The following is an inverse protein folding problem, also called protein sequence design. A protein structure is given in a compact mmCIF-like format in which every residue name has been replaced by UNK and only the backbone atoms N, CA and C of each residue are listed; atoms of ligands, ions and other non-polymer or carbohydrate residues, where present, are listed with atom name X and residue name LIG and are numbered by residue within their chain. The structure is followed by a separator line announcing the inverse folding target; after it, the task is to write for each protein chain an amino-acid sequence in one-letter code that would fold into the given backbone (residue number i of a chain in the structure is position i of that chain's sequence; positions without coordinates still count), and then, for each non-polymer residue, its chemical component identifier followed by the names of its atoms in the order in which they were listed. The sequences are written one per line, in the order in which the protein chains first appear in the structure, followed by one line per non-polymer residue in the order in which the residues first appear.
data_IF_531873190635
#
_entry.id   IF_531873190635
#
_cell.length_a   1.000
_cell.length_b   1.000
_cell.length_c   1.000
_cell.angle_alpha   90.00
_cell.angle_beta   90.00
_cell.angle_gamma   90.00
#
_symmetry.space_group_name_H-M   'P 1'
#
loop_
_entity.id
_entity.type
_entity.pdbx_description
1 polymer ?
#
# COMPACT_ATOMS: atom_id res chain seq x y z
N UNK A 1 -1.52 -1.61 -1.94
CA UNK A 1 -0.27 -0.97 -2.24
C UNK A 1 0.73 -0.06 -0.89
N UNK A 2 -0.61 0.71 -0.68
CA UNK A 2 0.14 1.49 0.80
C UNK A 2 1.16 0.78 1.67
N UNK A 3 1.10 -0.24 1.94
CA UNK A 3 1.93 -0.86 3.19
C UNK A 3 2.67 -1.46 2.40
N UNK A 4 2.25 -2.08 1.30
CA UNK A 4 3.41 -3.25 0.32
C UNK A 4 4.11 -2.27 -0.79
N UNK A 5 4.36 -0.87 -0.12
CA UNK A 5 5.53 0.15 -1.14
C UNK A 5 6.79 -0.10 -0.86
N UNK A 6 7.26 -0.65 0.04
CA UNK A 6 8.41 -0.43 0.42
C UNK A 6 9.25 -1.97 -0.56
N UNK A 7 8.17 -2.60 -0.57
CA UNK A 7 8.42 -4.02 -1.28
C UNK A 7 8.89 -3.90 -2.33
N UNK A 8 7.98 -3.20 -2.74
CA UNK A 8 7.76 -3.49 -4.72
C UNK A 8 8.56 -2.11 -5.14
N UNK A 9 9.45 -1.31 -3.91
CA UNK A 9 10.11 0.13 -4.51
C UNK A 9 11.59 -0.55 -4.51
N UNK A 10 11.99 -1.36 -3.34
CA UNK A 10 13.06 -2.28 -3.57
C UNK A 10 13.21 -3.42 -4.38
N UNK A 11 12.05 -4.21 -4.64
CA UNK A 11 12.07 -5.56 -5.56
C UNK A 11 12.09 -5.07 -6.86
N UNK A 12 11.33 -3.70 -7.19
CA UNK A 12 11.96 -3.28 -9.01
C UNK A 12 13.52 -2.91 -9.00
N UNK A 13 13.81 -1.46 -8.04
CA UNK A 13 14.73 -1.25 -8.12
C UNK A 13 16.16 -2.22 -7.95
N UNK A 14 16.35 -3.16 -7.23
CA UNK A 14 17.10 -4.45 -7.34
C UNK A 14 17.18 -5.08 -8.86
N UNK A 15 15.84 -5.01 -9.35
CA UNK A 15 15.70 -5.55 -11.13
C UNK A 15 16.42 -4.44 -11.69
N UNK A 16 16.97 -3.54 -11.38
CA UNK A 16 17.52 -2.11 -12.65
C UNK A 16 16.14 -1.65 -13.38
N UNK A 17 15.17 -1.46 -12.88
CA UNK A 17 14.04 -0.51 -13.35
C UNK A 17 14.12 0.55 -12.48
N UNK A 18 14.15 1.62 -13.73
CA UNK A 18 13.61 3.18 -13.04
C UNK A 18 12.21 3.05 -12.27
N UNK A 19 12.48 3.31 -11.18
CA UNK A 19 10.36 3.30 -10.43
C UNK A 19 10.31 4.77 -10.35
N UNK A 20 8.86 5.42 -11.24
CA UNK A 20 7.99 6.56 -11.07
C UNK A 20 6.94 5.92 -10.31
N UNK A 21 6.64 7.00 -9.02
CA UNK A 21 5.53 7.07 -8.39
C UNK A 21 4.91 7.97 -8.72
N UNK A 22 3.51 7.83 -8.56
CA UNK A 22 2.64 9.32 -8.98
C UNK A 22 2.49 9.87 -7.55
N UNK A 23 2.09 11.24 -7.30
CA UNK A 23 2.24 12.09 -6.02
C UNK A 23 1.67 11.92 -5.38
N UNK A 24 1.72 12.21 -4.18
CA UNK A 24 0.76 12.26 -3.09
C UNK A 24 -0.73 12.62 -3.91
N UNK A 25 -2.08 12.19 -3.11
CA UNK A 25 -3.11 11.87 -3.15
C UNK A 25 -3.68 13.38 -3.33
N UNK A 26 -4.83 14.01 -3.79
CA UNK A 26 -5.07 15.41 -4.27
C UNK A 26 -6.53 15.27 -4.95
N UNK A 27 -7.36 16.45 -4.43
CA UNK A 27 -8.40 16.33 -5.15
C UNK A 27 -8.10 16.14 -6.96
N UNK A 28 -7.50 16.90 -7.01
CA UNK A 28 -6.21 16.70 -9.18
C UNK A 28 -6.20 15.46 -9.32
N UNK A 29 -5.86 14.93 -8.50
CA UNK A 29 -5.73 13.81 -9.14
C UNK A 29 -6.99 12.71 -8.92
N UNK A 30 -8.11 12.79 -8.17
CA UNK A 30 -8.94 12.22 -8.29
C UNK A 30 -9.56 12.20 -9.73
N UNK A 31 -9.66 14.04 -10.05
CA UNK A 31 -10.55 14.48 -10.95
C UNK A 31 -10.02 13.77 -12.23
N UNK A 32 -8.59 13.75 -12.55
CA UNK A 32 -7.84 12.68 -13.45
C UNK A 32 -8.40 11.47 -13.69
N UNK A 33 -9.05 10.64 -12.72
CA UNK A 33 -9.69 9.56 -13.19
C UNK A 33 -11.14 9.50 -13.20
N UNK A 34 -11.33 10.11 -13.28
CA UNK A 34 -12.97 10.63 -13.06
C UNK A 34 -13.80 9.68 -13.86
N UNK A 35 -13.65 9.59 -15.21
CA UNK A 35 -14.05 9.29 -16.36
C UNK A 35 -14.26 7.72 -16.30
N UNK A 36 -13.01 7.00 -15.50
CA UNK A 36 -12.65 5.49 -15.88
C UNK A 36 -13.27 5.07 -14.44
N UNK A 37 -14.21 5.95 -13.70
CA UNK A 37 -14.61 5.32 -12.55
C UNK A 37 -15.90 4.63 -12.89
N UNK A 38 -16.24 3.69 -12.68
CA UNK A 38 -16.76 2.70 -13.15
C UNK A 38 -18.45 3.11 -12.54
N UNK A 39 -18.16 2.68 -11.17
CA UNK A 39 -19.53 3.24 -9.80
C UNK A 39 -19.55 3.94 -9.14
N UNK A 40 -20.45 5.02 -8.82
CA UNK A 40 -20.30 5.85 -7.71
C UNK A 40 -20.40 5.05 -6.05
N UNK A 41 -20.81 3.97 -6.38
CA UNK A 41 -20.69 3.40 -5.17
C UNK A 41 -19.39 2.82 -4.90
N UNK A 42 -18.32 2.81 -5.56
CA UNK A 42 -16.57 2.10 -4.83
C UNK A 42 -16.42 3.13 -4.27
N UNK A 43 -15.36 2.63 -3.09
CA UNK A 43 -14.72 3.95 -1.90
C UNK A 43 -13.91 4.29 -2.92
N UNK A 44 -13.87 6.02 -1.88
CA UNK A 44 -12.96 6.87 -2.51
C UNK A 44 -11.36 6.46 -2.68
N UNK A 45 -10.92 5.96 -2.12
CA UNK A 45 -9.32 4.98 -2.19
C UNK A 45 -9.24 4.16 -3.61
N UNK A 46 -10.51 3.48 -4.15
CA UNK A 46 -10.60 2.73 -5.30
C UNK A 46 -10.79 3.91 -5.87
N UNK A 47 -11.25 4.91 -6.24
CA UNK A 47 -11.49 6.07 -7.04
C UNK A 47 -10.44 6.81 -7.37
N UNK A 48 -9.33 7.32 -5.83
CA UNK A 48 -8.48 8.01 -6.69
C UNK A 48 -7.28 6.93 -7.43
N UNK A 49 -7.25 5.09 -6.78
CA UNK A 49 -6.47 4.69 -7.89
C UNK A 49 -6.30 5.05 -9.44
N UNK A 50 -7.28 5.16 -10.22
CA UNK A 50 -7.79 5.39 -11.63
C UNK A 50 -7.24 6.79 -11.44
N UNK A 51 -7.09 8.26 -10.81
CA UNK A 51 -6.23 8.83 -11.09
C UNK A 51 -5.26 8.69 -11.26
N UNK A 52 -4.71 8.01 -10.31
CA UNK A 52 -3.16 7.79 -10.17
C UNK A 52 -2.18 6.62 -11.20
N UNK A 53 -3.34 5.91 -11.95
CA UNK A 53 -2.78 5.22 -13.21
C UNK A 53 -2.71 6.10 -14.13
N UNK A 54 -3.73 7.09 -14.16
CA UNK A 54 -3.91 8.18 -15.39
C UNK A 54 -2.42 9.06 -15.45
N UNK A 55 -2.97 9.83 -14.14
CA UNK A 55 -1.21 10.61 -13.96
C UNK A 55 0.06 9.65 -14.65
N UNK A 56 0.08 8.63 -14.34
CA UNK A 56 1.11 7.36 -14.52
C UNK A 56 1.24 7.87 -15.69
N UNK A 57 0.40 7.76 -16.21
CA UNK A 57 -0.07 7.20 -18.42
C UNK A 57 0.43 8.38 -19.07
N UNK A 58 -0.21 9.79 -18.56
CA UNK A 58 0.02 11.16 -19.02
C UNK A 58 1.53 11.66 -19.08
N UNK A 59 1.78 11.01 -17.67
CA UNK A 59 3.52 11.52 -17.69
C UNK A 59 4.62 10.22 -18.21
N UNK A 60 4.19 9.95 -19.27
CA UNK A 60 4.61 9.04 -20.40
C UNK A 60 5.36 7.32 -19.62
N UNK A 61 4.61 7.46 -18.43
CA UNK A 61 5.37 5.78 -18.15
C UNK A 61 4.73 4.97 -19.01
N UNK A 62 5.06 4.01 -19.57
CA UNK A 62 5.03 2.28 -20.33
C UNK A 62 4.89 1.33 -19.97
N UNK A 63 5.36 1.30 -18.58
CA UNK A 63 5.46 0.01 -17.84
C UNK A 63 4.62 0.28 -16.58
N UNK A 64 3.51 -0.44 -16.18
CA UNK A 64 2.58 -0.25 -14.87
C UNK A 64 2.25 -1.31 -14.45
N UNK A 65 2.57 -1.86 -13.56
CA UNK A 65 2.49 -3.14 -12.61
C UNK A 65 1.75 -2.99 -11.15
N UNK A 66 0.28 -3.61 -11.44
CA UNK A 66 -0.48 -3.18 -10.44
C UNK A 66 -1.11 -4.71 -9.66
N UNK A 67 -0.67 -5.84 -9.06
CA UNK A 67 -1.25 -6.44 -8.69
C UNK A 67 -2.44 -6.71 -7.99
N UNK A 68 -3.38 -7.89 -8.30
CA UNK A 68 -4.12 -7.94 -7.34
C UNK A 68 -4.00 -9.31 -6.05
N UNK A 69 -4.12 -8.39 -4.56
CA UNK A 69 -3.57 -9.33 -3.94
C UNK A 69 -5.14 -9.42 -3.10
N UNK A 70 -5.06 -10.84 -2.87
CA UNK A 70 -6.29 -11.40 -2.03
C UNK A 70 -6.00 -11.70 -0.77
N UNK A 71 -4.24 -12.18 -0.52
CA UNK A 71 -4.14 -12.13 0.70
C UNK A 71 -3.03 -11.33 1.24
N UNK A 72 -2.78 -10.99 2.30
CA UNK A 72 -1.92 -10.55 3.27
C UNK A 72 -0.90 -11.06 3.87
N UNK A 73 -0.19 -10.76 4.74
CA UNK A 73 0.73 -11.74 5.43
C UNK A 73 -0.31 -11.61 6.99
N UNK A 74 -0.24 -13.45 7.18
CA UNK A 74 -0.68 -13.56 8.68
C UNK A 74 0.13 -13.24 9.77
N UNK A 75 0.03 -11.51 9.87
CA UNK A 75 0.60 -11.34 11.33
C UNK A 75 -0.08 -11.20 12.79
N UNK A 76 -0.88 -11.72 12.96
CA UNK A 76 -1.90 -12.63 13.77
C UNK A 76 -2.43 -14.07 13.89
N UNK A 77 -1.36 -14.95 13.92
CA UNK A 77 -2.16 -16.20 13.85
C UNK A 77 -3.19 -16.65 14.22
N UNK A 78 -3.55 -16.15 15.53
CA UNK A 78 -5.18 -16.26 16.14
C UNK A 78 -6.19 -15.58 15.12
N UNK A 79 -5.87 -15.03 14.12
CA UNK A 79 -6.96 -14.33 13.66
C UNK A 79 -7.56 -14.97 12.47
N UNK A 80 -8.73 -14.91 12.13
CA UNK A 80 -9.89 -15.81 11.76
C UNK A 80 -9.38 -16.08 10.03
N UNK A 81 -8.76 -14.91 9.38
CA UNK A 81 -8.31 -14.65 8.17
C UNK A 81 -8.13 -13.49 7.57
N UNK A 82 -7.06 -13.35 6.76
CA UNK A 82 -6.09 -12.21 6.31
C UNK A 82 -6.48 -11.49 4.43
N UNK A 83 -7.08 -11.72 4.45
CA UNK A 83 -8.06 -11.35 3.33
C UNK A 83 -8.04 -9.79 3.11
N UNK A 84 -7.73 -9.40 2.20
CA UNK A 84 -8.16 -7.97 1.53
C UNK A 84 -9.33 -8.03 1.38
N UNK A 85 -9.61 -6.43 1.24
CA UNK A 85 -10.96 -6.00 0.76
C UNK A 85 -11.19 -6.73 -0.78
N UNK A 86 -12.60 -6.99 -1.38
CA UNK A 86 -12.84 -7.38 -2.58
C UNK A 86 -12.53 -6.55 -3.19
N UNK A 87 -12.83 -5.19 -2.91
CA UNK A 87 -12.36 -4.00 -3.98
C UNK A 87 -11.07 -3.60 -4.14
N UNK A 88 -10.39 -3.86 -3.08
CA UNK A 88 -8.96 -4.01 -3.16
C UNK A 88 -8.09 -4.52 -4.12
N UNK A 89 -8.77 -5.96 -3.71
CA UNK A 89 -8.46 -6.88 -4.46
C UNK A 89 -8.72 -7.08 -6.22
N UNK A 90 -9.45 -6.19 -6.43
CA UNK A 90 -10.23 -5.66 -7.76
C UNK A 90 -10.00 -4.86 -8.60
N UNK A 91 -8.91 -3.84 -7.77
CA UNK A 91 -9.01 -2.26 -8.11
C UNK A 91 -8.03 -2.27 -9.75
N UNK A 92 -7.00 -3.48 -9.70
CA UNK A 92 -6.22 -2.87 -10.52
C UNK A 92 -6.84 -3.91 -12.26
N UNK A 93 -8.09 -4.99 -11.81
CA UNK A 93 -8.97 -5.76 -12.84
C UNK A 93 -9.63 -3.86 -13.00
N UNK A 94 -10.44 -3.48 -12.28
CA UNK A 94 -11.19 -2.41 -12.60
C UNK A 94 -10.57 -1.63 -13.57
N UNK A 95 -9.09 -1.14 -13.53
CA UNK A 95 -8.19 0.11 -13.84
C UNK A 95 -8.25 -0.57 -15.14
N UNK A 96 -7.73 -1.41 -15.49
CA UNK A 96 -7.50 -2.39 -16.35
C UNK A 96 -8.69 -1.83 -17.69
N UNK A 97 -10.15 -2.20 -17.29
CA UNK A 97 -11.12 -2.67 -17.74
C UNK A 97 -11.76 -1.19 -17.87
N UNK A 98 -11.83 -0.14 -17.77
CA UNK A 98 -11.98 1.16 -17.61
C UNK A 98 -11.24 2.28 -18.15
N UNK A 99 -10.27 2.18 -17.42
CA UNK A 99 -8.71 3.07 -18.49
C UNK A 99 -8.83 3.36 -19.87
N UNK A 100 -8.99 4.13 -20.59
CA UNK A 100 -9.12 3.53 -21.96
C UNK A 100 -8.00 3.81 -22.48
N UNK A 101 -7.03 4.65 -22.08
CA UNK A 101 -5.73 4.58 -22.12
C UNK A 101 -4.74 3.39 -22.18
N UNK A 102 -5.42 2.71 -21.71
CA UNK A 102 -4.50 1.16 -21.29
C UNK A 102 -4.75 0.48 -22.61
N UNK A 103 -5.77 0.76 -23.57
CA UNK A 103 -5.45 -0.40 -24.69
C UNK A 103 -4.26 0.32 -25.55
N UNK A 104 -3.56 1.42 -25.26
CA UNK A 104 -2.84 1.74 -26.18
C UNK A 104 -1.59 0.63 -26.12
N UNK A 105 -1.45 -0.05 -27.27
CA UNK A 105 -0.26 -1.29 -27.41
C UNK A 105 1.36 -1.09 -27.08
N UNK A 106 1.67 0.54 -26.52
CA UNK A 106 2.40 1.04 -26.43
C UNK A 106 2.52 1.00 -24.73
N UNK A 107 1.68 1.05 -23.69
CA UNK A 107 1.67 1.14 -22.60
C UNK A 107 1.53 -0.76 -22.25
N UNK A 108 1.99 -1.43 -21.24
CA UNK A 108 1.86 -2.77 -20.87
C UNK A 108 1.30 -2.25 -18.99
N UNK A 109 0.26 -3.06 -19.12
CA UNK A 109 -0.64 -3.05 -17.71
C UNK A 109 -0.30 -4.08 -17.24
N UNK A 110 0.65 -4.60 -16.21
CA UNK A 110 0.56 -6.15 -15.35
C UNK A 110 -0.09 -6.07 -14.31
N UNK A 111 -1.25 -6.97 -14.30
CA UNK A 111 -1.92 -6.62 -13.12
C UNK A 111 -2.11 -8.39 -12.72
N UNK A 112 -0.95 -8.87 -12.27
CA UNK A 112 -1.26 -10.67 -12.07
C UNK A 112 -1.88 -11.12 -10.54
N UNK A 113 -2.41 -11.74 -10.03
CA UNK A 113 -2.90 -11.74 -8.99
C UNK A 113 -1.61 -12.93 -7.85
N UNK A 114 -1.24 -12.03 -7.08
CA UNK A 114 -0.21 -12.06 -6.22
C UNK A 114 -0.94 -12.58 -4.79
N UNK A 115 -0.01 -13.24 -4.09
CA UNK A 115 -0.43 -13.51 -2.14
C UNK A 115 0.93 -13.05 -1.54
N UNK A 116 0.55 -12.51 -0.67
CA UNK A 116 1.96 -12.08 0.43
C UNK A 116 1.86 -12.68 1.55
N UNK A 117 1.47 -14.14 1.51
CA UNK A 117 0.88 -15.07 2.54
C UNK A 117 2.59 -15.61 3.08
N UNK A 118 3.79 -15.72 2.13
CA UNK A 118 5.18 -16.27 2.90
C UNK A 118 6.03 -15.56 1.22
N UNK A 119 7.29 -15.18 1.81
CA UNK A 119 8.40 -14.65 0.53
C UNK A 119 8.75 -15.94 -0.64
N UNK A 120 8.55 -17.26 -0.19
CA UNK A 120 8.75 -18.23 -0.98
C UNK A 120 7.60 -18.35 -2.03
N UNK A 121 6.20 -18.49 -1.53
CA UNK A 121 5.05 -18.36 -2.30
C UNK A 121 5.07 -16.99 -3.21
N UNK A 122 5.15 -15.95 -2.69
CA UNK A 122 5.13 -14.54 -3.60
C UNK A 122 6.51 -14.62 -4.76
N UNK A 123 7.78 -15.31 -4.90
CA UNK A 123 9.13 -15.12 -5.19
C UNK A 123 8.69 -16.34 -6.31
N UNK A 124 8.27 -17.58 -6.14
CA UNK A 124 7.74 -18.52 -7.28
C UNK A 124 6.70 -18.06 -8.10
N UNK A 125 5.88 -17.15 -8.02
CA UNK A 125 4.92 -16.68 -8.47
C UNK A 125 5.20 -15.46 -9.27
N UNK A 126 6.20 -14.68 -9.09
CA UNK A 126 7.27 -13.50 -9.67
C UNK A 126 7.96 -13.99 -10.53
N UNK A 127 8.76 -15.11 -9.79
CA UNK A 127 9.56 -16.19 -11.40
C UNK A 127 8.61 -16.47 -12.56
N UNK A 128 7.47 -16.66 -12.05
CA UNK A 128 6.31 -16.81 -13.59
C UNK A 128 6.41 -15.85 -13.87
N UNK A 129 6.08 -14.63 -13.70
CA UNK A 129 5.53 -12.98 -14.03
C UNK A 129 6.73 -12.24 -14.83
N UNK A 130 8.12 -12.76 -14.57
CA UNK A 130 9.12 -12.17 -14.83
C UNK A 130 9.73 -12.92 -15.46
N UNK A 131 9.38 -13.97 -16.37
CA UNK A 131 9.81 -15.14 -17.44
C UNK A 131 11.51 -14.54 -18.29
N UNK A 132 11.75 -13.47 -18.37
CA UNK A 132 12.81 -12.66 -19.06
C UNK A 132 13.88 -12.17 -18.40
N UNK A 133 14.10 -12.81 -16.96
CA UNK A 133 14.45 -12.03 -16.04
C UNK A 133 15.08 -14.09 -14.95
N UNK A 134 16.53 -13.93 -14.96
CA UNK A 134 17.02 -15.07 -14.48
C UNK A 134 16.46 -15.37 -12.90
N UNK A 135 15.88 -16.93 -12.98
CA UNK A 135 14.98 -16.96 -11.74
C UNK A 135 16.08 -16.25 -10.05
N UNK A 136 17.29 -16.19 -10.06
CA UNK A 136 17.43 -16.31 -9.08
C UNK A 136 17.87 -14.90 -8.67
N UNK A 137 17.72 -14.20 -9.96
CA UNK A 137 17.80 -12.50 -9.69
C UNK A 137 16.36 -11.88 -8.92
N UNK A 138 15.46 -12.27 -9.65
CA UNK A 138 13.80 -12.38 -8.86
C UNK A 138 13.84 -12.49 -8.07
N UNK A 139 14.13 -13.72 -7.42
CA UNK A 139 14.07 -14.09 -5.91
C UNK A 139 15.67 -13.74 -5.04
N UNK A 140 16.57 -13.24 -5.41
CA UNK A 140 16.92 -11.92 -5.10
C UNK A 140 16.23 -10.64 -4.57
N UNK A 141 15.95 -10.48 -5.50
CA UNK A 141 15.03 -8.86 -5.58
C UNK A 141 13.86 -8.78 -4.30
N UNK A 142 12.94 -10.02 -4.08
CA UNK A 142 12.02 -11.11 -3.60
C UNK A 142 12.33 -10.64 -2.33
N UNK A 143 13.20 -11.10 -1.87
CA UNK A 143 14.07 -11.07 -0.53
C UNK A 143 14.74 -9.79 -0.23
N UNK A 144 15.59 -9.11 -0.84
CA UNK A 144 15.64 -7.43 -0.78
C UNK A 144 13.92 -6.91 -0.24
N UNK A 145 13.03 -7.16 -1.02
CA UNK A 145 11.51 -6.43 -0.74
C UNK A 145 11.34 -6.50 0.81
N UNK A 146 11.59 -7.77 0.69
CA UNK A 146 10.94 -8.39 2.03
C UNK A 146 11.76 -7.95 3.53
N UNK A 147 12.97 -7.95 3.17
CA UNK A 147 13.97 -7.13 4.36
C UNK A 147 13.42 -6.13 4.32
N UNK A 148 13.31 -4.80 3.16
CA UNK A 148 12.83 -3.71 2.99
C UNK A 148 11.41 -3.32 3.67
N UNK A 149 10.59 -4.29 3.67
CA UNK A 149 9.30 -4.11 4.72
C UNK A 149 8.93 -4.07 5.79
N UNK A 150 10.31 -5.40 6.42
CA UNK A 150 10.41 -4.95 7.36
C UNK A 150 10.99 -4.65 8.50
N UNK A 151 11.78 -4.14 7.93
CA UNK A 151 12.56 -2.44 8.00
C UNK A 151 11.68 -1.43 8.22
N UNK A 152 10.59 -0.61 7.12
CA UNK A 152 10.10 0.13 6.96
C UNK A 152 9.26 0.07 8.21
N UNK A 153 8.71 -1.32 8.84
CA UNK A 153 8.11 -1.63 9.81
C UNK A 153 8.65 -0.96 11.04
N UNK A 154 9.66 -1.41 11.41
CA UNK A 154 10.44 -1.09 12.21
C UNK A 154 10.83 0.19 12.69
N UNK A 155 10.93 1.08 11.74
CA UNK A 155 11.39 2.29 11.52
C UNK A 155 10.01 3.58 12.02
N UNK A 156 8.82 2.62 11.69
CA UNK A 156 7.24 3.39 12.18
C UNK A 156 7.10 3.11 13.76
N UNK A 157 7.57 1.63 14.14
CA UNK A 157 6.99 1.18 15.35
C UNK A 157 8.36 2.01 16.37
N UNK A 158 9.53 2.39 15.78
CA UNK A 158 10.33 3.09 16.62
C UNK A 158 9.95 4.55 16.51
N UNK A 159 9.17 4.83 16.07
CA UNK A 159 8.84 6.51 15.60
C UNK A 159 7.39 6.56 16.83
N UNK A 160 6.93 5.48 16.29
CA UNK A 160 5.50 5.46 17.91
C UNK A 160 6.69 5.46 19.20
N UNK A 161 7.43 4.54 19.44
CA UNK A 161 7.88 4.73 20.94
C UNK A 161 8.76 5.86 21.30
N UNK A 162 9.48 6.31 20.38
CA UNK A 162 10.07 7.85 20.67
C UNK A 162 9.25 9.06 21.07
N UNK A 163 7.76 8.77 20.18
CA UNK A 163 6.94 9.88 20.36
C UNK A 163 5.61 9.47 21.74
N UNK A 164 5.79 8.34 22.14
CA UNK A 164 4.88 7.97 23.49
C UNK A 164 6.06 7.99 24.38
N UNK A 165 7.22 8.19 24.30
CA UNK A 165 8.07 8.57 25.11
C UNK A 165 8.59 10.22 25.17
N UNK A 166 8.10 10.87 24.33
CA UNK A 166 8.44 12.25 24.14
C UNK A 166 6.65 12.45 24.86
N UNK A 167 5.88 11.97 24.96
CA UNK A 167 4.21 12.29 25.20
C UNK A 167 4.84 12.13 26.87
N UNK A 168 4.99 11.27 26.99
CA UNK A 168 5.04 10.73 28.89
C UNK A 168 5.90 12.23 29.46
N UNK A 169 7.67 12.19 29.16
CA UNK A 169 8.89 13.51 29.64
C UNK A 169 8.11 15.27 29.81
N UNK A 170 7.27 14.99 28.52
CA UNK A 170 6.01 16.51 28.50
C UNK A 170 4.91 16.79 28.96
N UNK A 171 4.49 15.82 29.46
CA UNK A 171 3.23 15.57 30.27
C UNK A 171 2.02 15.90 29.25
N UNK A 172 2.51 15.98 27.69
CA UNK A 172 1.32 15.96 26.40
C UNK A 172 0.20 14.51 26.26
N UNK A 173 -0.71 15.02 25.79
CA UNK A 173 -1.55 14.39 25.29
C UNK A 173 -1.20 13.71 23.73
N UNK A 174 -1.68 12.43 23.35
CA UNK A 174 -1.78 12.21 21.99
C UNK A 174 -2.99 11.20 21.53
N UNK A 175 -3.22 11.24 20.50
CA UNK A 175 -4.14 10.22 19.90
C UNK A 175 -3.74 9.14 19.17
N UNK A 176 -4.18 7.53 19.09
CA UNK A 176 -3.70 6.98 18.20
C UNK A 176 -5.31 7.15 17.11
N UNK A 177 -5.08 7.39 15.91
CA UNK A 177 -5.64 7.36 14.35
C UNK A 177 -5.70 6.47 14.21
N UNK A 178 -6.84 5.18 14.18
CA UNK A 178 -7.07 3.99 14.07
C UNK A 178 -8.04 3.75 12.42
N UNK A 179 -7.45 2.94 11.53
CA UNK A 179 -8.71 2.76 10.35
C UNK A 179 -7.65 2.08 9.31
N UNK A 180 -8.12 1.75 7.86
CA UNK A 180 -7.22 0.85 7.20
C UNK A 180 -6.23 1.74 6.89
N UNK A 181 -5.20 1.09 6.55
CA UNK A 181 -3.96 1.36 5.60
C UNK A 181 -3.69 2.97 4.97
N UNK A 182 -4.67 3.02 4.29
CA UNK A 182 -5.05 4.42 3.48
C UNK A 182 -5.37 5.55 4.42
N UNK A 183 -5.97 5.51 5.17
CA UNK A 183 -6.32 6.58 6.54
C UNK A 183 -5.28 7.43 6.30
N UNK A 184 -4.10 7.33 6.32
CA UNK A 184 -2.92 8.12 6.06
C UNK A 184 -2.84 8.79 5.30
N UNK A 185 -3.51 8.74 4.09
CA UNK A 185 -3.42 9.51 3.21
C UNK A 185 -3.96 10.73 3.21
N UNK A 186 -3.69 11.90 2.28
CA UNK A 186 -3.72 13.27 3.13
C UNK A 186 -5.25 13.73 2.10
N UNK A 187 -5.62 13.20 1.33
CA UNK A 187 -7.10 13.51 0.55
C UNK A 187 -8.16 13.11 1.30
N UNK A 188 -7.60 11.15 1.93
CA UNK A 188 -8.42 10.43 2.80
C UNK A 188 -8.38 11.23 3.69
N UNK A 189 -7.89 11.68 4.38
CA UNK A 189 -8.09 12.04 6.20
C UNK A 189 -8.92 13.29 6.03
N UNK A 190 -9.15 13.88 5.03
CA UNK A 190 -8.72 15.46 5.00
C UNK A 190 -8.99 16.44 5.83
N UNK A 191 -7.31 16.47 6.47
CA UNK A 191 -7.06 16.92 7.16
C UNK A 191 -6.89 16.82 8.76
N UNK A 192 -7.41 15.93 9.30
CA UNK A 192 -7.62 15.62 10.35
C UNK A 192 -6.76 15.11 11.48
N UNK A 193 -5.57 14.33 10.83
CA UNK A 193 -4.11 14.95 11.25
C UNK A 193 -3.80 16.17 11.72
N UNK A 194 -3.62 16.98 10.48
CA UNK A 194 -2.97 18.44 11.22
C UNK A 194 -3.90 19.48 11.99
N UNK A 195 -5.28 18.99 11.77
CA UNK A 195 -6.53 19.68 12.76
C UNK A 195 -6.15 19.20 14.35
N UNK A 196 -6.08 18.30 14.61
CA UNK A 196 -5.73 17.53 16.31
C UNK A 196 -4.19 18.09 16.42
N UNK A 197 -3.44 17.83 15.72
CA UNK A 197 -1.70 18.66 15.67
C UNK A 197 -1.66 20.47 15.84
N UNK A 198 -2.72 20.97 15.41
CA UNK A 198 -2.77 22.49 15.49
C UNK A 198 -3.25 22.81 17.05
N UNK A 199 -3.89 21.73 17.46
CA UNK A 199 -4.31 21.72 19.21
C UNK A 199 -3.17 21.20 20.06
N UNK A 200 -2.22 21.05 19.71
CA UNK A 200 -1.17 20.23 20.24
C UNK A 200 -1.06 18.92 20.94
N UNK A 201 -1.70 18.34 20.15
CA UNK A 201 -2.08 16.73 20.20
C UNK A 201 -1.45 16.07 19.38
N UNK A 202 -0.82 14.96 19.75
CA UNK A 202 0.48 14.64 18.74
C UNK A 202 -0.35 13.24 18.50
N UNK A 203 -0.84 12.84 16.70
CA UNK A 203 -1.30 11.98 16.26
C UNK A 203 -0.48 10.35 16.04
N UNK A 204 -0.70 10.12 16.62
CA UNK A 204 -0.10 8.41 16.78
C UNK A 204 -1.24 7.25 15.47
N UNK A 205 -0.37 6.42 14.50
CA UNK A 205 -1.05 5.38 14.01
C UNK A 205 -1.30 3.49 14.71
N UNK A 206 -1.91 2.93 14.49
CA UNK A 206 -1.84 1.77 15.54
C UNK A 206 -0.80 0.94 14.61
N UNK A 207 -0.05 0.97 13.90
CA UNK A 207 0.89 0.61 12.99
C UNK A 207 2.24 0.78 14.16
N UNK A 208 2.26 2.15 14.21
CA UNK A 208 3.46 2.74 15.30
C UNK A 208 3.46 2.13 16.74
N UNK A 209 2.32 1.94 17.26
CA UNK A 209 2.06 0.94 18.49
C UNK A 209 1.22 -0.02 18.58
N UNK A 210 0.84 -0.65 18.26
CA UNK A 210 0.48 -1.96 18.29
C UNK A 210 0.76 -3.01 18.87
N UNK A 211 2.22 -3.11 18.30
CA UNK A 211 3.27 -4.16 19.09
C UNK A 211 4.06 -3.94 20.59
N UNK A 212 3.23 -2.80 21.34
CA UNK A 212 3.58 -2.92 22.61
C UNK A 212 2.55 -2.95 23.78
N UNK A 213 1.67 -4.03 22.98
CA UNK A 213 0.81 -4.48 23.75
C UNK A 213 -0.25 -5.82 23.36
N UNK A 214 -0.49 -6.72 23.66
CA UNK A 214 -1.31 -8.03 23.31
C UNK A 214 -2.74 -7.76 23.06
N UNK A 215 -2.60 -8.43 21.95
CA UNK A 215 -4.36 -8.63 21.53
C UNK A 215 -5.15 -9.92 22.63
N UNK A 216 -6.20 -8.51 23.35
CA UNK A 216 -6.73 -9.50 24.55
C UNK A 216 -7.73 -10.02 24.16
N UNK A 217 -8.24 -10.09 22.66
CA UNK A 217 -9.18 -11.15 22.38
C UNK A 217 -9.04 -11.62 20.47
N UNK A 218 -9.09 -12.70 20.05
CA UNK A 218 -9.03 -12.93 18.48
C UNK A 218 -9.33 -12.07 17.87
N UNK A 219 -8.79 -11.74 16.60
CA UNK A 219 -8.97 -10.35 15.77
C UNK A 219 -9.84 -11.56 14.52
N UNK A 220 -10.65 -11.32 14.11
CA UNK A 220 -11.56 -11.99 12.75
C UNK A 220 -11.20 -11.46 11.53
N UNK A 221 -9.71 -10.38 11.33
CA UNK A 221 -9.56 -10.30 9.98
C UNK A 221 -8.76 -9.48 10.56
N UNK A 222 -7.12 -9.56 10.40
CA UNK A 222 -5.86 -8.43 10.35
C UNK A 222 -5.19 -8.40 9.39
N UNK A 223 -5.62 -8.00 8.28
CA UNK A 223 -5.40 -6.75 6.95
C UNK A 223 -6.12 -5.20 7.73
#
# INVERSE_FOLDING_TARGET
MFENYPFWYTFFTELKYQVVLSPTSTRKIYELGIESIPSESECYPAKLAHGHVTWLIRNGVKFIFYPCIPYERNEFPDAVNHYNCPIVTSYAENIKNNVDELNDPSITFRNPFLAFTSEEILANRLVEEFKDIPAEEVKAAVHKGWEEMAAARRDVQKKGEETLKYLEDTGRHGIVLAGRPYHIDPEIHHGIPDLINSYGIAVLTEDSISHLAPVERPIRVND
#
